data_IF_329600652741
#
_entry.id   IF_329600652741
#
_cell.length_a   1.000
_cell.length_b   1.000
_cell.length_c   1.000
_cell.angle_alpha   90.00
_cell.angle_beta   90.00
_cell.angle_gamma   90.00
#
_symmetry.space_group_name_H-M   'P 1'
#
loop_
_entity.id
_entity.type
_entity.pdbx_description
1 polymer ?
#
# COMPACT_ATOMS: atom_id res chain seq x y z
N UNK A 1 -54.60 51.57 -17.53
CA UNK A 1 -54.93 51.60 -19.24
C UNK A 1 -54.09 52.43 -19.70
N UNK A 2 -53.22 52.44 -20.62
CA UNK A 2 -52.75 52.18 -22.25
C UNK A 2 -51.70 51.51 -22.44
N UNK A 3 -51.82 50.34 -23.32
CA UNK A 3 -51.54 50.08 -23.64
C UNK A 3 -51.16 50.85 -25.44
N UNK A 4 -49.90 50.78 -25.92
CA UNK A 4 -49.21 51.35 -27.41
C UNK A 4 -48.56 50.02 -27.97
N UNK A 5 -49.39 49.51 -28.80
CA UNK A 5 -48.84 48.17 -29.71
C UNK A 5 -48.07 48.67 -30.24
N UNK A 6 -46.78 48.37 -30.93
CA UNK A 6 -46.04 47.93 -31.72
C UNK A 6 -45.48 46.51 -31.88
N UNK A 7 -45.81 45.44 -32.84
CA UNK A 7 -46.15 45.30 -33.77
C UNK A 7 -44.86 44.32 -35.12
N UNK A 8 -44.43 43.55 -35.05
CA UNK A 8 -43.61 43.28 -36.05
C UNK A 8 -42.25 42.69 -35.90
N UNK A 9 -41.48 41.52 -36.02
CA UNK A 9 -41.71 40.36 -36.54
C UNK A 9 -41.47 39.04 -35.68
N UNK A 10 -42.04 38.13 -35.57
CA UNK A 10 -42.54 36.96 -36.40
C UNK A 10 -40.90 36.26 -37.31
N UNK A 11 -41.04 34.59 -36.11
CA UNK A 11 -40.92 33.36 -36.71
C UNK A 11 -39.35 32.99 -36.88
N UNK A 12 -39.33 31.91 -36.82
CA UNK A 12 -39.59 30.52 -36.08
C UNK A 12 -38.79 29.53 -36.36
N UNK A 13 -38.24 29.15 -35.21
CA UNK A 13 -38.47 27.06 -35.52
C UNK A 13 -37.57 26.26 -36.23
N UNK A 14 -37.01 25.44 -35.00
CA UNK A 14 -35.99 24.35 -35.26
C UNK A 14 -35.07 23.85 -36.37
N UNK A 15 -33.91 23.35 -35.16
CA UNK A 15 -32.67 22.09 -35.41
C UNK A 15 -32.93 21.65 -33.82
N UNK A 16 -33.26 20.84 -33.58
CA UNK A 16 -33.12 19.19 -34.42
C UNK A 16 -32.07 18.63 -33.79
N UNK A 17 -31.98 18.02 -32.82
CA UNK A 17 -31.66 16.53 -32.66
C UNK A 17 -30.28 16.27 -33.19
N UNK A 18 -29.03 16.78 -32.83
CA UNK A 18 -27.67 15.64 -32.62
C UNK A 18 -27.89 14.79 -31.77
N UNK A 19 -28.60 13.57 -32.16
CA UNK A 19 -28.18 12.15 -32.16
C UNK A 19 -27.04 11.99 -30.93
N UNK A 20 -28.09 11.07 -29.48
CA UNK A 20 -27.27 10.03 -29.33
C UNK A 20 -26.00 9.41 -29.55
N UNK A 21 -25.14 9.81 -28.66
CA UNK A 21 -24.10 9.00 -28.64
C UNK A 21 -24.47 7.69 -27.34
N UNK A 22 -25.15 7.13 -28.01
CA UNK A 22 -25.38 5.40 -27.54
C UNK A 22 -23.97 5.46 -27.81
N UNK A 23 -22.82 5.46 -26.88
CA UNK A 23 -21.89 4.48 -26.44
C UNK A 23 -22.38 3.13 -25.45
N UNK A 24 -23.16 2.27 -26.15
CA UNK A 24 -23.26 1.21 -25.71
C UNK A 24 -22.19 0.47 -26.66
N UNK A 25 -20.88 0.40 -26.14
CA UNK A 25 -19.95 -0.69 -26.33
C UNK A 25 -19.40 -1.29 -25.13
N UNK A 26 -19.33 -2.46 -24.77
CA UNK A 26 -18.92 -2.73 -23.40
C UNK A 26 -19.38 -2.48 -22.41
N UNK A 27 -20.72 -3.62 -21.73
CA UNK A 27 -20.70 -4.27 -21.23
C UNK A 27 -19.72 -5.52 -21.75
N UNK A 28 -18.53 -5.42 -21.00
CA UNK A 28 -17.33 -6.36 -20.39
C UNK A 28 -16.33 -5.32 -19.86
N UNK A 29 -15.52 -5.14 -18.84
CA UNK A 29 -15.08 -6.18 -17.59
C UNK A 29 -15.28 -5.14 -16.46
N UNK A 30 -16.37 -5.57 -16.00
CA UNK A 30 -16.52 -5.39 -14.28
C UNK A 30 -16.53 -6.47 -13.45
N UNK A 31 -14.96 -7.52 -14.61
CA UNK A 31 -15.40 -8.81 -14.16
C UNK A 31 -13.20 -8.89 -13.92
N UNK A 32 -13.17 -7.89 -14.08
CA UNK A 32 -11.02 -8.52 -13.97
C UNK A 32 -10.62 -7.58 -13.07
N UNK A 33 -10.76 -6.12 -12.38
CA UNK A 33 -10.39 -5.48 -11.26
C UNK A 33 -10.70 -6.15 -9.84
N UNK A 34 -11.24 -6.69 -9.69
CA UNK A 34 -12.22 -7.44 -8.21
C UNK A 34 -10.38 -8.26 -8.37
N UNK A 35 -10.60 -8.99 -9.38
CA UNK A 35 -9.17 -10.36 -9.34
C UNK A 35 -7.97 -9.57 -9.11
N UNK A 36 -7.57 -8.37 -9.62
CA UNK A 36 -6.23 -7.62 -9.56
C UNK A 36 -5.87 -7.54 -8.16
N UNK A 37 -6.70 -6.78 -7.68
CA UNK A 37 -6.29 -6.18 -6.25
C UNK A 37 -5.89 -7.72 -5.38
N UNK A 38 -6.69 -8.47 -5.29
CA UNK A 38 -6.96 -10.18 -4.58
C UNK A 38 -5.21 -10.48 -5.12
N UNK A 39 -4.92 -10.53 -6.41
CA UNK A 39 -4.10 -11.18 -7.45
C UNK A 39 -2.85 -10.84 -6.77
N UNK A 40 -2.80 -8.98 -6.60
CA UNK A 40 -1.53 -8.16 -6.11
C UNK A 40 -1.72 -8.59 -4.37
N UNK A 41 -2.87 -8.35 -3.90
CA UNK A 41 -2.70 -9.01 -1.84
C UNK A 41 -2.01 -10.46 -1.66
N UNK A 42 -2.15 -11.11 -3.09
CA UNK A 42 -1.88 -12.48 -2.90
C UNK A 42 -0.53 -12.33 -2.83
N UNK A 43 -0.04 -11.87 -4.03
CA UNK A 43 1.98 -11.90 -4.40
C UNK A 43 2.43 -10.76 -3.38
N UNK A 44 1.84 -10.06 -2.74
CA UNK A 44 2.32 -9.02 -1.31
C UNK A 44 1.99 -10.22 -0.14
N UNK A 45 0.97 -11.26 -0.11
CA UNK A 45 1.12 -12.17 0.87
C UNK A 45 2.41 -13.11 0.99
N UNK A 46 2.93 -13.10 -0.45
CA UNK A 46 3.78 -14.30 -1.02
C UNK A 46 5.35 -13.75 -0.36
N UNK A 47 5.48 -12.61 -0.95
CA UNK A 47 6.83 -11.97 -0.68
C UNK A 47 6.79 -11.36 0.40
N UNK A 48 5.65 -11.17 1.32
CA UNK A 48 5.80 -10.78 2.55
C UNK A 48 6.18 -11.81 3.43
N UNK A 49 5.78 -13.11 3.32
CA UNK A 49 5.89 -14.70 3.57
C UNK A 49 7.60 -15.21 3.49
N UNK A 50 8.02 -15.06 2.51
CA UNK A 50 9.51 -15.32 2.31
C UNK A 50 10.27 -13.87 2.87
N UNK A 51 9.80 -12.67 2.96
CA UNK A 51 10.35 -11.92 3.94
C UNK A 51 10.58 -12.32 5.35
N UNK A 52 9.00 -12.66 5.97
CA UNK A 52 9.44 -13.23 7.73
C UNK A 52 10.11 -14.07 7.68
N UNK A 53 10.17 -15.57 6.59
CA UNK A 53 11.46 -16.69 6.91
C UNK A 53 12.74 -15.59 7.06
N UNK A 54 13.22 -14.39 6.18
CA UNK A 54 14.25 -13.98 5.70
C UNK A 54 14.69 -13.23 7.02
N UNK A 55 13.76 -12.48 8.10
CA UNK A 55 13.57 -11.77 8.56
C UNK A 55 13.98 -12.83 10.62
N UNK A 56 13.96 -14.01 10.71
CA UNK A 56 13.71 -14.78 11.50
C UNK A 56 15.08 -15.67 11.06
N UNK A 57 15.90 -15.93 10.00
CA UNK A 57 17.29 -16.24 9.33
C UNK A 57 18.39 -15.23 9.86
N UNK A 58 17.66 -13.82 9.78
CA UNK A 58 18.87 -12.70 9.96
C UNK A 58 18.99 -12.60 11.28
N UNK A 59 17.77 -12.54 12.25
CA UNK A 59 17.99 -12.31 13.71
C UNK A 59 18.70 -13.08 14.28
N UNK A 60 18.95 -14.58 13.95
CA UNK A 60 19.66 -15.25 14.47
C UNK A 60 21.18 -15.18 14.32
N UNK A 61 21.54 -14.36 12.82
CA UNK A 61 22.84 -14.26 12.62
C UNK A 61 23.91 -13.69 13.58
N UNK A 62 25.12 -13.39 13.31
CA UNK A 62 26.11 -12.67 14.37
C UNK A 62 26.14 -11.28 13.26
N UNK A 63 26.93 -10.47 14.16
CA UNK A 63 26.73 -8.81 14.48
C UNK A 63 27.08 -8.12 13.50
N UNK A 64 28.03 -8.63 12.84
CA UNK A 64 28.58 -7.80 11.98
C UNK A 64 27.85 -8.16 10.21
N UNK A 65 27.07 -9.08 10.21
CA UNK A 65 25.45 -9.32 8.67
C UNK A 65 24.63 -8.66 9.04
N UNK A 66 24.34 -8.82 10.45
CA UNK A 66 22.61 -8.11 10.66
C UNK A 66 22.22 -7.23 10.52
N UNK A 67 22.95 -5.63 10.34
CA UNK A 67 22.69 -4.46 10.58
C UNK A 67 22.67 -4.55 8.58
N UNK A 68 23.41 -4.50 8.22
CA UNK A 68 23.60 -4.82 6.81
C UNK A 68 22.36 -5.31 6.12
N UNK A 69 21.81 -6.67 6.40
CA UNK A 69 20.89 -7.49 6.24
C UNK A 69 19.50 -6.67 6.38
N UNK A 70 19.30 -5.98 7.85
CA UNK A 70 17.98 -6.09 8.39
C UNK A 70 17.90 -4.86 7.72
N UNK A 71 18.55 -4.28 7.58
CA UNK A 71 18.28 -3.01 6.45
C UNK A 71 17.95 -3.24 5.14
N UNK A 72 17.96 -4.01 4.56
CA UNK A 72 17.98 -5.01 3.11
C UNK A 72 16.56 -5.26 3.20
N UNK A 73 16.74 -6.13 4.06
CA UNK A 73 14.91 -6.61 4.47
C UNK A 73 14.12 -5.68 4.60
N UNK A 74 14.55 -4.66 5.62
CA UNK A 74 13.47 -3.15 5.74
C UNK A 74 12.83 -2.90 4.16
N UNK A 75 14.11 -2.49 3.73
CA UNK A 75 14.09 -1.87 2.14
C UNK A 75 13.07 -2.28 1.33
N UNK A 76 13.40 -4.14 1.39
CA UNK A 76 12.64 -4.71 0.94
C UNK A 76 11.28 -4.83 0.69
N UNK A 77 10.64 -4.81 2.07
CA UNK A 77 9.68 -4.78 2.56
C UNK A 77 8.84 -3.19 2.34
N UNK A 78 9.47 -1.97 2.03
CA UNK A 78 9.20 -1.07 2.17
C UNK A 78 8.82 -0.84 0.61
N UNK A 79 9.49 -1.41 -0.50
CA UNK A 79 9.28 -1.34 -1.36
C UNK A 79 8.49 -2.53 -1.99
N UNK A 80 7.87 -3.65 -1.67
CA UNK A 80 7.02 -4.07 -1.41
C UNK A 80 5.46 -3.63 -1.36
N UNK A 81 5.51 -2.65 -0.18
CA UNK A 81 4.60 -2.18 0.52
C UNK A 81 3.88 -1.07 -0.61
N UNK A 82 4.48 -0.57 -1.00
CA UNK A 82 4.78 0.84 -1.81
C UNK A 82 4.25 0.75 -3.07
N UNK A 83 4.79 -0.45 -3.71
CA UNK A 83 4.05 -0.99 -4.77
C UNK A 83 2.86 -1.34 -4.53
N UNK A 84 2.88 -1.91 -3.52
CA UNK A 84 1.16 -2.64 -3.43
C UNK A 84 0.17 -1.33 -2.81
N UNK A 85 0.64 -0.21 -2.52
CA UNK A 85 -0.47 0.90 -2.27
C UNK A 85 -0.34 1.74 -3.61
N UNK A 86 0.77 1.79 -4.41
CA UNK A 86 0.56 2.13 -6.11
C UNK A 86 -0.36 1.65 -6.75
N UNK A 87 -0.38 0.27 -6.55
CA UNK A 87 -1.37 -0.66 -7.72
C UNK A 87 -2.39 -0.53 -7.03
N UNK A 88 -2.75 -0.01 -5.61
CA UNK A 88 -3.81 0.02 -4.94
C UNK A 88 -4.97 0.99 -5.65
N UNK A 89 -3.75 1.99 -5.90
CA UNK A 89 -4.49 3.70 -6.23
C UNK A 89 -4.72 3.47 -7.41
N UNK A 90 -3.76 2.87 -8.19
CA UNK A 90 -3.98 2.61 -9.64
C UNK A 90 -5.35 1.97 -10.59
N UNK A 91 -5.81 1.02 -9.70
CA UNK A 91 -6.83 0.08 -9.59
C UNK A 91 -7.88 1.37 -9.36
N UNK A 92 -7.93 1.79 -8.20
CA UNK A 92 -9.30 2.75 -8.07
C UNK A 92 -10.03 2.47 -7.07
N UNK A 93 -9.78 0.86 -6.28
CA UNK A 93 -10.00 0.49 -4.94
C UNK A 93 -9.99 0.79 -4.02
N UNK A 94 -10.81 1.24 -2.95
CA UNK A 94 -10.03 1.29 -1.59
C UNK A 94 -9.90 -0.42 -1.14
N UNK A 95 -8.40 -0.20 -0.53
CA UNK A 95 -8.37 -1.20 0.54
C UNK A 95 -9.04 -1.29 2.16
N UNK A 96 -9.56 -2.41 2.44
CA UNK A 96 -10.61 -2.85 3.24
C UNK A 96 -9.72 -1.76 4.48
N UNK A 97 -10.44 -1.12 5.21
CA UNK A 97 -9.66 -0.30 6.35
C UNK A 97 -9.06 -1.11 7.32
N UNK A 98 -9.37 -2.43 7.50
CA UNK A 98 -8.27 -3.80 8.36
C UNK A 98 -7.09 -3.57 7.33
N UNK A 99 -6.78 -3.94 6.20
CA UNK A 99 -5.97 -4.28 5.40
C UNK A 99 -5.01 -2.77 5.68
N UNK A 100 -5.35 -1.89 5.51
CA UNK A 100 -4.74 -0.48 5.28
C UNK A 100 -4.16 -0.17 7.21
N UNK A 101 -5.11 -0.72 8.29
CA UNK A 101 -4.06 -0.66 9.57
C UNK A 101 -3.22 -1.12 9.67
N UNK A 102 -3.48 -2.19 9.63
CA UNK A 102 -2.41 -3.90 9.32
C UNK A 102 -0.84 -3.58 8.48
N UNK A 103 -1.25 -2.45 7.22
CA UNK A 103 -0.48 -2.24 6.35
C UNK A 103 0.35 -1.02 7.33
N UNK A 104 -0.11 0.18 7.69
CA UNK A 104 0.00 1.59 8.60
C UNK A 104 0.98 0.74 9.64
N UNK A 105 0.40 -0.50 10.68
CA UNK A 105 1.03 -0.82 11.56
C UNK A 105 3.07 -1.47 11.29
N UNK A 106 2.69 -2.02 10.38
CA UNK A 106 3.51 -2.80 9.80
C UNK A 106 4.62 -1.96 9.01
N UNK A 107 4.38 -0.56 8.38
CA UNK A 107 5.06 0.40 8.29
C UNK A 107 5.83 1.42 9.61
N UNK A 108 5.23 1.40 10.17
CA UNK A 108 5.54 2.28 11.74
C UNK A 108 6.23 1.16 12.48
N UNK A 109 6.28 -0.21 12.32
CA UNK A 109 7.37 -1.24 13.26
C UNK A 109 8.59 -0.94 11.85
N UNK A 110 8.45 -1.21 10.71
CA UNK A 110 9.56 -1.12 9.94
C UNK A 110 10.74 -0.04 9.95
N UNK A 111 10.05 1.32 10.04
CA UNK A 111 10.82 2.92 10.48
C UNK A 111 11.10 2.77 11.73
N UNK A 112 10.63 2.34 12.63
CA UNK A 112 11.21 2.05 14.53
C UNK A 112 12.45 1.37 14.25
N UNK A 113 12.26 -0.24 13.49
CA UNK A 113 13.19 -0.47 13.71
C UNK A 113 14.65 -0.09 13.06
N UNK A 114 14.06 0.46 11.64
CA UNK A 114 15.34 0.98 11.03
C UNK A 114 16.06 2.46 11.41
N UNK A 115 15.47 2.96 12.34
CA UNK A 115 15.84 4.17 13.45
C UNK A 115 16.88 3.57 14.53
N UNK A 116 16.69 2.04 14.98
CA UNK A 116 17.33 1.85 15.98
C UNK A 116 18.65 1.07 15.56
N UNK A 117 18.59 0.71 13.97
CA UNK A 117 19.62 0.20 13.48
C UNK A 117 20.64 1.07 13.15
N UNK A 118 19.90 2.26 12.72
CA UNK A 118 20.69 3.50 12.58
C UNK A 118 21.55 4.25 14.00
N UNK A 119 21.08 4.09 14.53
CA UNK A 119 21.51 4.05 15.93
C UNK A 119 22.48 3.03 16.60
N UNK A 120 22.48 1.69 16.31
CA UNK A 120 23.42 1.53 16.33
C UNK A 120 24.66 1.68 15.40
N UNK A 121 24.17 2.88 14.41
CA UNK A 121 25.48 2.86 13.54
C UNK A 121 26.46 3.79 14.75
N UNK A 122 26.47 4.54 15.40
CA UNK A 122 26.29 5.69 16.26
C UNK A 122 26.90 5.48 17.68
N UNK A 123 26.46 4.62 18.46
CA UNK A 123 26.72 4.44 20.19
C UNK A 123 27.94 3.70 20.16
N UNK A 124 28.30 4.30 21.86
CA UNK A 124 29.37 3.73 22.00
C UNK A 124 29.28 2.05 22.48
N UNK A 125 30.50 1.70 22.98
CA UNK A 125 30.19 0.17 23.46
C UNK A 125 29.58 -0.09 24.44
N UNK A 126 29.46 0.38 25.21
CA UNK A 126 28.88 -0.17 26.46
C UNK A 126 27.13 -0.39 26.28
N UNK A 127 26.33 0.93 25.21
CA UNK A 127 25.14 0.70 25.21
C UNK A 127 24.75 -0.14 24.26
N UNK A 128 25.87 -0.70 23.29
CA UNK A 128 25.89 -1.42 21.94
C UNK A 128 24.94 -2.52 22.10
N UNK A 129 25.65 -3.36 23.44
CA UNK A 129 25.16 -4.70 23.33
C UNK A 129 23.81 -4.83 23.78
N UNK A 130 23.51 -3.54 24.63
CA UNK A 130 22.00 -4.25 24.59
C UNK A 130 21.04 -3.46 23.50
N UNK A 131 21.63 -2.15 23.34
CA UNK A 131 20.38 -2.34 21.84
C UNK A 131 20.41 -3.09 20.91
N UNK A 132 21.37 -3.72 20.67
CA UNK A 132 21.55 -4.64 19.93
C UNK A 132 20.69 -5.82 20.35
N UNK A 133 20.44 -5.93 21.45
CA UNK A 133 19.32 -6.91 21.80
C UNK A 133 17.83 -6.68 21.45
N UNK A 134 17.64 -5.67 22.09
CA UNK A 134 16.35 -4.58 21.54
C UNK A 134 15.92 -5.07 19.82
N UNK A 135 17.01 -4.35 19.10
CA UNK A 135 16.92 -4.42 17.66
C UNK A 135 16.68 -5.62 16.99
N UNK A 136 17.32 -6.84 17.61
CA UNK A 136 17.01 -7.96 17.66
C UNK A 136 15.57 -8.72 17.62
N UNK A 137 15.47 -8.10 19.19
CA UNK A 137 13.78 -8.61 19.26
C UNK A 137 12.73 -7.79 18.83
N UNK A 138 12.82 -6.69 18.59
CA UNK A 138 11.97 -5.57 17.34
C UNK A 138 11.85 -6.31 16.01
N UNK A 139 12.59 -6.91 15.69
CA UNK A 139 12.87 -7.49 14.38
C UNK A 139 12.16 -8.70 14.10
N UNK A 140 12.67 -9.44 15.41
CA UNK A 140 11.58 -10.79 15.22
C UNK A 140 10.21 -10.44 15.43
N UNK A 141 9.84 -9.23 16.27
CA UNK A 141 8.61 -9.72 16.35
C UNK A 141 7.87 -8.83 15.34
N UNK A 142 8.33 -8.03 14.18
CA UNK A 142 8.21 -7.66 13.33
C UNK A 142 7.78 -8.55 11.94
N UNK A 143 8.79 -9.37 12.45
CA UNK A 143 8.52 -10.54 11.40
C UNK A 143 7.39 -11.47 11.97
N UNK A 144 6.96 -11.62 13.10
CA UNK A 144 6.17 -12.18 13.41
C UNK A 144 4.56 -11.44 13.09
N UNK A 145 4.53 -10.14 13.34
CA UNK A 145 3.55 -9.33 12.40
C UNK A 145 3.28 -9.43 11.27
N UNK A 146 4.27 -9.44 10.40
CA UNK A 146 4.71 -9.40 9.03
C UNK A 146 3.72 -11.46 8.51
N UNK A 147 3.50 -12.15 9.52
CA UNK A 147 3.50 -13.56 9.29
C UNK A 147 1.65 -13.45 9.85
N UNK A 148 1.72 -12.72 10.92
CA UNK A 148 0.16 -12.40 11.18
C UNK A 148 -0.57 -11.75 10.41
N UNK A 149 -0.01 -11.04 9.76
CA UNK A 149 -0.88 -9.99 8.21
C UNK A 149 -1.17 -11.53 7.89
N UNK A 150 -0.94 -12.30 7.09
CA UNK A 150 -1.29 -13.28 6.86
C UNK A 150 -2.38 -14.28 7.54
N UNK A 151 -2.58 -14.28 8.29
CA UNK A 151 -2.93 -15.30 9.32
C UNK A 151 -4.36 -14.42 9.86
N UNK A 152 -4.61 -13.23 10.01
CA UNK A 152 -5.55 -12.85 10.48
C UNK A 152 -7.02 -11.78 9.94
N UNK A 153 -6.42 -11.68 8.38
CA UNK A 153 -6.67 -10.95 7.49
C UNK A 153 -7.37 -11.25 6.15
N UNK A 154 -7.97 -12.38 6.44
CA UNK A 154 -9.06 -13.31 5.40
C UNK A 154 -10.10 -14.17 6.14
#
# INVERSE_FOLDING_TARGET
MKYKFKIITIIAIIFSSISLVSCNQSTSKKESNDTKIEENLKDLKTDLKDLGQSIESVAQENNEEFQSRAKEILNNFDNKIEKFEEDAELTGKEMSETTQDAIEDLKSQSKKIAAKIDQLGDDSKENWQDLKKEVKHDFNQFGESVKDFFNDNV
#
